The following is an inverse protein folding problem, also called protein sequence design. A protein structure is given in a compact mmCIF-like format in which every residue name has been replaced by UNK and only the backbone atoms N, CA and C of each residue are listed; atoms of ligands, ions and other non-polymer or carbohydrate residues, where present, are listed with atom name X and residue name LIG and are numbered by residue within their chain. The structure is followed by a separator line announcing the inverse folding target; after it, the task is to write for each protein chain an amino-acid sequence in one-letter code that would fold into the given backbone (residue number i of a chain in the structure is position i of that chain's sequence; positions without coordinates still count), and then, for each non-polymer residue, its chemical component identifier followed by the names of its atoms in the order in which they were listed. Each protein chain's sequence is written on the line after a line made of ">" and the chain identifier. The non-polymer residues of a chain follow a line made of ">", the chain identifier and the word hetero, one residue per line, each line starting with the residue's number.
data_IF_417729087239
#
_entry.id   IF_417729087239
#
_cell.length_a   1.000
_cell.length_b   1.000
_cell.length_c   1.000
_cell.angle_alpha   90.00
_cell.angle_beta   90.00
_cell.angle_gamma   90.00
#
_symmetry.space_group_name_H-M   'P 1'
#
loop_
_entity.id
_entity.type
_entity.pdbx_description
1 polymer ?
#
# COMPACT_ATOMS: atom_id res chain seq x y z
N UNK A 1 3.23 20.87 -5.39
CA UNK A 1 4.33 20.02 -4.93
C UNK A 1 5.48 21.26 -5.67
N UNK A 2 6.70 21.90 -4.97
CA UNK A 2 7.69 22.94 -6.14
C UNK A 2 8.62 21.95 -6.44
N UNK A 3 9.23 22.13 -8.08
CA UNK A 3 10.11 21.31 -8.47
C UNK A 3 11.08 22.65 -9.02
N UNK A 4 12.35 22.58 -8.52
CA UNK A 4 13.63 23.16 -8.48
C UNK A 4 14.46 23.23 -9.40
N UNK A 5 14.08 22.48 -10.95
CA UNK A 5 15.10 21.90 -11.97
C UNK A 5 16.36 23.19 -11.79
N UNK A 6 17.55 22.05 -11.64
CA UNK A 6 18.84 23.35 -11.78
C UNK A 6 19.44 22.84 -12.72
N UNK A 7 20.11 24.01 -13.00
CA UNK A 7 21.88 24.10 -13.93
C UNK A 7 22.55 22.56 -14.01
N UNK A 8 22.41 21.67 -13.52
CA UNK A 8 23.59 20.88 -13.24
C UNK A 8 23.10 19.50 -12.26
N UNK A 9 23.36 18.44 -12.27
CA UNK A 9 22.41 17.42 -11.65
C UNK A 9 23.25 17.19 -10.57
N UNK A 10 23.33 16.55 -8.95
CA UNK A 10 23.89 16.04 -8.08
C UNK A 10 24.53 14.52 -8.51
N UNK A 11 25.62 14.31 -8.42
CA UNK A 11 26.93 14.41 -7.63
C UNK A 11 27.46 15.61 -8.38
N UNK A 12 27.50 16.89 -8.13
CA UNK A 12 28.47 18.08 -8.80
C UNK A 12 30.14 18.97 -7.79
N UNK A 13 30.49 18.95 -8.57
CA UNK A 13 32.22 19.84 -8.35
C UNK A 13 31.66 20.84 -6.96
N UNK A 14 30.58 21.44 -7.26
CA UNK A 14 29.56 22.64 -6.03
C UNK A 14 29.21 22.23 -5.37
N UNK A 15 29.23 22.84 -4.00
CA UNK A 15 28.02 21.82 -3.17
C UNK A 15 26.52 22.64 -3.48
N UNK A 16 26.51 23.51 -4.17
CA UNK A 16 25.67 24.38 -4.83
C UNK A 16 25.25 24.68 -6.10
N UNK A 17 24.07 24.68 -6.59
CA UNK A 17 23.72 24.73 -8.19
C UNK A 17 22.53 25.77 -8.17
N UNK A 18 22.83 26.36 -9.11
CA UNK A 18 21.76 27.65 -9.30
C UNK A 18 20.41 27.09 -9.85
N UNK A 19 19.19 27.39 -9.19
CA UNK A 19 17.89 26.59 -9.73
C UNK A 19 17.41 27.54 -11.29
N UNK A 20 17.32 27.05 -12.23
CA UNK A 20 16.93 27.64 -13.23
C UNK A 20 15.82 28.45 -13.24
N UNK A 21 14.57 27.76 -12.80
CA UNK A 21 12.89 28.31 -13.07
C UNK A 21 12.61 27.47 -11.63
N UNK A 22 11.59 28.35 -11.16
CA UNK A 22 10.27 27.64 -10.10
C UNK A 22 9.24 26.94 -11.11
N UNK A 23 9.05 25.68 -10.89
CA UNK A 23 7.86 25.44 -11.05
C UNK A 23 6.83 25.20 -9.89
N UNK A 24 5.56 25.73 -9.92
CA UNK A 24 4.75 25.33 -8.32
C UNK A 24 3.58 24.95 -8.83
N UNK A 25 3.10 23.50 -8.75
CA UNK A 25 1.80 22.76 -8.95
C UNK A 25 0.89 23.20 -7.46
N UNK A 26 -0.04 23.30 -7.54
CA UNK A 26 -1.27 23.44 -6.45
C UNK A 26 -2.01 22.53 -6.56
N UNK A 27 -1.40 21.64 -5.55
CA UNK A 27 -2.79 20.33 -5.49
C UNK A 27 -3.74 21.22 -4.99
N UNK A 28 -5.44 20.08 -5.14
CA UNK A 28 -6.18 20.74 -4.18
C UNK A 28 -6.30 19.72 -3.12
N UNK A 29 -7.12 19.83 -1.67
CA UNK A 29 -6.85 19.10 -0.62
C UNK A 29 -7.39 17.45 -1.49
N UNK A 30 -7.92 16.70 -2.26
CA UNK A 30 -8.27 15.56 -2.50
C UNK A 30 -7.11 15.01 -3.12
N UNK A 31 -6.28 15.78 -4.32
CA UNK A 31 -5.24 15.21 -4.99
C UNK A 31 -4.09 15.08 -3.64
N UNK A 32 -4.26 16.03 -2.53
CA UNK A 32 -2.94 15.64 -1.86
C UNK A 32 -3.57 14.64 -1.01
N UNK A 33 -4.60 14.17 -0.59
CA UNK A 33 -5.07 13.02 0.09
C UNK A 33 -4.75 11.82 -0.98
N UNK A 34 -4.84 11.46 -2.01
CA UNK A 34 -4.86 10.94 -3.18
C UNK A 34 -3.36 10.54 -3.27
N UNK A 35 -2.24 11.56 -3.34
CA UNK A 35 -0.96 11.79 -3.24
C UNK A 35 -0.61 10.85 -2.06
N UNK A 36 -1.07 11.07 -0.85
CA UNK A 36 -0.62 10.57 -0.02
C UNK A 36 -0.87 9.04 0.60
N UNK A 37 -2.10 8.50 0.30
CA UNK A 37 -2.38 6.90 0.17
C UNK A 37 -1.72 6.37 -1.07
N UNK A 38 -1.68 6.69 -1.97
CA UNK A 38 -0.87 6.41 -3.17
C UNK A 38 0.41 6.38 -2.65
N UNK A 39 1.35 7.07 -2.14
CA UNK A 39 3.07 7.18 -1.43
C UNK A 39 2.70 5.88 -0.57
N UNK A 40 2.11 5.80 0.27
CA UNK A 40 1.56 4.74 1.72
C UNK A 40 1.84 3.37 0.93
N UNK A 41 1.00 3.35 -0.37
CA UNK A 41 0.81 1.85 -0.74
C UNK A 41 2.14 1.63 -1.68
N UNK A 42 2.47 2.31 -2.45
CA UNK A 42 3.95 1.95 -2.76
C UNK A 42 4.99 2.08 -1.99
N UNK A 43 5.00 2.65 -0.82
CA UNK A 43 6.00 2.13 0.70
C UNK A 43 5.63 0.55 0.51
N UNK A 44 4.14 0.51 1.06
CA UNK A 44 3.94 -0.97 1.83
C UNK A 44 4.43 -1.94 0.93
N UNK A 45 3.86 -1.87 -0.17
CA UNK A 45 4.34 -2.86 -1.82
C UNK A 45 5.95 -2.74 -1.63
N UNK A 46 6.74 -1.74 -1.57
CA UNK A 46 8.17 -2.11 -1.72
C UNK A 46 8.41 -3.13 -0.76
N UNK A 47 8.53 -2.79 0.44
CA UNK A 47 8.64 -3.62 1.84
C UNK A 47 8.27 -4.83 1.58
N UNK A 48 6.71 -5.34 0.84
CA UNK A 48 6.61 -6.49 0.60
C UNK A 48 7.40 -7.28 -0.17
N UNK A 49 7.95 -6.54 -1.32
CA UNK A 49 8.77 -7.13 -2.39
C UNK A 49 10.11 -7.08 -2.32
N UNK A 50 10.49 -6.92 -1.24
CA UNK A 50 11.72 -7.16 -0.54
C UNK A 50 12.57 -8.57 -0.85
N UNK A 51 13.76 -8.58 -0.51
CA UNK A 51 14.03 -9.92 -0.86
C UNK A 51 14.29 -10.58 0.35
N UNK A 52 14.86 -9.32 1.35
CA UNK A 52 14.84 -9.77 2.88
C UNK A 52 13.89 -8.62 3.86
N UNK A 53 12.55 -9.17 4.35
CA UNK A 53 11.63 -7.73 4.85
C UNK A 53 12.26 -7.80 6.16
N UNK A 54 12.27 -6.22 5.99
CA UNK A 54 12.65 -5.43 7.18
C UNK A 54 11.47 -5.69 8.42
N UNK A 55 11.04 -6.97 9.44
CA UNK A 55 9.82 -6.73 9.79
C UNK A 55 9.21 -5.60 10.82
N UNK A 56 10.40 -4.62 11.33
CA UNK A 56 10.13 -3.85 12.06
C UNK A 56 9.41 -2.89 11.31
N UNK A 57 10.22 -2.53 10.39
CA UNK A 57 9.61 -1.45 9.32
C UNK A 57 8.40 -1.69 8.60
N UNK A 58 8.39 -2.91 8.40
CA UNK A 58 7.00 -3.35 7.88
C UNK A 58 6.10 -2.89 8.86
N UNK A 59 5.87 -3.72 10.13
CA UNK A 59 5.42 -3.34 11.14
C UNK A 59 4.61 -1.95 11.26
N UNK A 60 5.97 -0.96 11.61
CA UNK A 60 5.87 0.41 11.35
C UNK A 60 5.02 1.25 10.73
N UNK A 61 4.84 0.85 9.90
CA UNK A 61 4.32 1.22 8.21
C UNK A 61 2.84 0.60 7.88
N UNK A 62 2.69 -0.32 8.31
CA UNK A 62 1.55 -1.11 8.68
C UNK A 62 0.09 -0.29 9.40
N UNK A 63 1.74 -0.62 10.77
CA UNK A 63 -0.09 -0.04 11.69
C UNK A 63 -0.52 1.45 11.62
N UNK A 64 0.91 2.07 11.07
CA UNK A 64 0.67 3.71 11.19
C UNK A 64 -0.18 3.77 9.61
N UNK A 65 -0.47 2.34 8.83
CA UNK A 65 -1.77 2.73 7.79
C UNK A 65 -3.08 1.94 8.61
N UNK A 66 -3.52 1.02 9.30
CA UNK A 66 -4.31 0.67 9.96
C UNK A 66 -5.03 0.82 10.68
N UNK A 67 -4.06 1.40 11.90
CA UNK A 67 -4.45 1.98 13.34
C UNK A 67 -4.65 3.63 13.63
N UNK A 68 -4.93 4.38 12.78
CA UNK A 68 -4.63 5.80 12.54
C UNK A 68 -5.73 6.28 13.38
N UNK A 69 -5.40 6.70 15.06
CA UNK A 69 -5.96 6.97 15.68
C UNK A 69 -5.90 8.95 16.12
N UNK A 70 -4.72 9.25 15.89
CA UNK A 70 -4.09 10.72 15.98
C UNK A 70 -4.18 11.46 14.58
N UNK A 71 -3.75 10.84 13.49
CA UNK A 71 -3.59 12.30 12.38
C UNK A 71 -5.46 11.93 11.61
N UNK A 72 -5.39 12.66 10.81
CA UNK A 72 -6.44 12.85 9.65
C UNK A 72 -6.12 11.10 8.79
N UNK A 73 -6.61 10.42 9.17
CA UNK A 73 -6.46 8.64 8.50
C UNK A 73 -7.36 8.60 6.72
N UNK A 74 -7.26 7.43 6.07
CA UNK A 74 -7.27 7.06 5.65
C UNK A 74 -9.23 7.44 5.44
N UNK A 75 -10.01 7.15 6.43
CA UNK A 75 -11.42 7.32 6.73
C UNK A 75 -11.87 8.75 7.10
N UNK A 76 -10.52 9.99 7.18
CA UNK A 76 -11.24 11.13 7.00
C UNK A 76 -11.00 11.55 5.69
N UNK A 77 -10.41 11.44 4.65
CA UNK A 77 -10.50 11.52 3.21
C UNK A 77 -11.66 10.68 2.32
N UNK A 78 -11.94 9.63 2.95
CA UNK A 78 -13.04 8.92 2.31
C UNK A 78 -14.04 10.09 2.66
N UNK A 79 -14.21 9.92 3.99
CA UNK A 79 -15.71 10.95 4.81
C UNK A 79 -15.55 12.50 4.01
N UNK A 80 -14.48 13.31 3.83
CA UNK A 80 -14.53 14.04 3.28
C UNK A 80 -14.39 14.56 1.64
N UNK A 81 -14.23 13.71 1.07
CA UNK A 81 -14.30 13.87 -0.58
C UNK A 81 -15.13 12.45 -1.15
N UNK A 82 -15.78 11.75 -0.62
CA UNK A 82 -16.85 10.37 -1.20
C UNK A 82 -18.20 10.34 -0.71
N UNK A 83 -19.00 11.36 -0.16
CA UNK A 83 -20.23 12.13 -0.07
C UNK A 83 -20.78 12.63 -1.75
N UNK A 84 -22.28 11.94 -1.57
CA UNK A 84 -22.53 12.08 -2.65
C UNK A 84 -22.68 12.59 -3.93
N UNK A 85 -21.94 14.08 -3.39
CA UNK A 85 -21.99 15.27 -4.70
C UNK A 85 -20.95 15.36 -5.08
N UNK A 86 -19.65 14.15 -4.90
CA UNK A 86 -18.42 14.52 -5.54
C UNK A 86 -17.92 13.45 -6.46
N UNK A 87 -18.78 12.07 -6.29
CA UNK A 87 -18.04 10.96 -6.66
C UNK A 87 -18.06 10.50 -8.43
N UNK A 88 -19.04 11.66 -9.27
CA UNK A 88 -18.78 11.72 -10.46
C UNK A 88 -17.06 12.46 -11.56
N UNK A 89 -15.91 12.97 -9.90
CA UNK A 89 -14.89 13.92 -10.47
C UNK A 89 -13.86 12.98 -10.50
N UNK A 90 -13.85 11.78 -10.19
CA UNK A 90 -12.61 11.13 -10.12
C UNK A 90 -12.83 9.81 -9.70
N UNK A 91 -11.92 9.40 -10.84
CA UNK A 91 -12.23 7.06 -10.88
C UNK A 91 -11.28 6.69 -9.63
N UNK A 92 -11.70 7.30 -8.14
CA UNK A 92 -10.86 6.91 -7.14
C UNK A 92 -10.95 5.75 -6.14
N UNK A 93 -12.17 4.61 -6.38
CA UNK A 93 -12.16 3.57 -5.97
C UNK A 93 -11.12 2.79 -6.37
N UNK A 94 -10.12 2.74 -7.29
CA UNK A 94 -9.16 2.13 -7.84
C UNK A 94 -7.64 2.85 -6.62
N UNK A 95 -7.61 3.28 -5.73
CA UNK A 95 -6.86 3.97 -4.84
C UNK A 95 -7.04 3.40 -3.86
N UNK A 96 -8.25 3.19 -3.47
CA UNK A 96 -8.92 2.51 -1.96
C UNK A 96 -8.89 1.17 -1.79
N UNK A 97 -9.09 0.69 -3.17
CA UNK A 97 -8.75 -1.28 -3.52
C UNK A 97 -7.24 -1.35 -3.15
N UNK A 98 -6.76 -0.45 -4.43
CA UNK A 98 -5.41 -0.55 -4.20
C UNK A 98 -4.79 -0.56 -2.25
N UNK A 99 -5.11 0.61 -1.76
CA UNK A 99 -4.72 0.46 -0.46
C UNK A 99 -5.49 -0.82 0.53
N UNK A 100 -6.79 -0.84 0.43
CA UNK A 100 -7.31 -2.30 1.14
C UNK A 100 -6.34 -3.40 0.82
N UNK A 101 -6.19 -3.93 -0.22
CA UNK A 101 -5.07 -4.67 -0.97
C UNK A 101 -3.97 -4.99 -0.34
N UNK A 102 -3.78 -3.90 -0.10
CA UNK A 102 -1.92 -3.68 -0.20
C UNK A 102 -1.59 -4.19 1.54
N UNK A 103 -2.50 -3.19 2.32
CA UNK A 103 -2.21 -3.63 3.57
C UNK A 103 -3.06 -4.83 3.58
N UNK A 104 -3.70 -5.70 3.05
CA UNK A 104 -4.16 -6.91 3.33
C UNK A 104 -3.35 -8.10 3.29
N UNK A 105 -2.47 -7.39 1.67
CA UNK A 105 -1.24 -8.25 1.92
C UNK A 105 0.18 -7.70 2.62
N UNK A 106 -0.12 -7.06 3.18
CA UNK A 106 1.03 -6.69 3.97
C UNK A 106 0.96 -7.31 5.32
N UNK A 107 -0.21 -7.55 5.95
CA UNK A 107 -1.14 -8.59 7.44
C UNK A 107 -0.35 -10.10 6.81
N UNK A 108 -0.61 -10.51 5.36
CA UNK A 108 0.34 -11.91 5.20
C UNK A 108 1.25 -12.07 5.28
N UNK A 109 2.19 -10.82 4.81
CA UNK A 109 3.65 -11.25 4.87
C UNK A 109 4.09 -11.39 6.16
N UNK A 110 3.35 -10.26 7.34
CA UNK A 110 3.87 -9.65 8.40
C UNK A 110 3.53 -11.02 9.34
N UNK A 111 2.36 -11.90 8.99
CA UNK A 111 1.57 -13.36 9.66
C UNK A 111 2.80 -14.54 9.52
N UNK A 112 3.52 -14.58 8.70
CA UNK A 112 4.65 -15.43 8.02
C UNK A 112 5.86 -15.25 8.48
N UNK A 113 6.25 -13.78 9.34
CA UNK A 113 7.49 -13.39 9.56
C UNK A 113 7.85 -13.17 11.14
N UNK A 114 6.56 -13.19 11.64
CA UNK A 114 6.28 -12.77 13.41
C UNK A 114 6.47 -14.04 14.00
N UNK A 115 7.28 -14.24 15.13
CA UNK A 115 7.51 -15.02 15.94
C UNK A 115 5.44 -15.26 16.89
N UNK A 116 6.10 -16.03 17.86
CA UNK A 116 4.51 -16.90 18.63
C UNK A 116 4.31 -15.11 19.93
N UNK A 117 5.45 -14.96 20.05
CA UNK A 117 5.34 -13.57 21.19
C UNK A 117 5.17 -12.56 20.55
N UNK A 118 5.02 -12.09 18.91
CA UNK A 118 4.36 -11.40 18.34
C UNK A 118 3.10 -11.27 18.09
N UNK A 119 2.19 -12.77 18.13
CA UNK A 119 0.97 -13.12 17.91
C UNK A 119 -0.15 -11.73 18.10
N UNK A 120 -0.26 -11.65 19.22
CA UNK A 120 -1.43 -10.91 20.16
C UNK A 120 -0.99 -9.55 18.75
N UNK A 121 0.21 -8.84 19.04
CA UNK A 121 0.22 -7.59 18.40
C UNK A 121 -0.09 -7.53 16.80
N UNK A 122 -0.06 -8.51 16.39
CA UNK A 122 -0.43 -9.15 14.71
C UNK A 122 -1.97 -9.00 14.90
N UNK A 123 -2.71 -9.89 16.13
CA UNK A 123 -4.40 -10.11 15.91
C UNK A 123 -5.14 -8.61 15.96
N UNK A 124 -4.01 -8.00 16.59
CA UNK A 124 -5.35 -6.52 16.99
C UNK A 124 -4.83 -5.53 15.65
N UNK A 125 -3.76 -6.15 14.98
CA UNK A 125 -3.55 -4.68 13.70
C UNK A 125 -4.41 -6.13 12.57
N UNK A 126 -4.93 -6.58 12.81
CA UNK A 126 -5.83 -7.37 12.09
C UNK A 126 -7.30 -7.31 12.21
N UNK A 127 -7.25 -6.59 13.03
CA UNK A 127 -8.94 -6.38 13.63
C UNK A 127 -8.96 -4.71 13.44
N UNK A 128 -7.79 -4.02 13.35
CA UNK A 128 -8.30 -2.67 13.32
C UNK A 128 -8.14 -2.59 11.81
N UNK A 129 -7.27 -3.36 10.43
CA UNK A 129 -7.41 -3.60 9.55
C UNK A 129 -8.99 -4.13 8.53
N UNK A 130 -9.40 -4.73 9.39
CA UNK A 130 -10.96 -5.29 9.33
C UNK A 130 -11.98 -4.00 9.63
N UNK A 131 -11.56 -3.52 10.81
CA UNK A 131 -12.16 -2.07 10.86
C UNK A 131 -12.50 -0.88 9.92
N UNK A 132 -11.38 -0.79 9.42
CA UNK A 132 -10.60 0.36 8.43
C UNK A 132 -11.68 -0.13 7.47
N UNK A 133 -11.42 -1.54 7.00
CA UNK A 133 -11.99 -1.89 5.58
C UNK A 133 -13.36 -1.87 5.22
N UNK A 134 -14.20 -2.11 6.54
CA UNK A 134 -15.46 -2.09 7.36
C UNK A 134 -16.25 -0.72 6.69
N UNK A 135 -15.46 0.35 7.68
CA UNK A 135 -15.83 1.95 8.01
C UNK A 135 -15.63 2.40 6.20
N UNK A 136 -14.44 2.03 5.46
CA UNK A 136 -14.26 2.47 3.83
C UNK A 136 -15.71 1.76 3.11
N UNK A 137 -15.89 0.48 3.88
CA UNK A 137 -17.09 0.21 2.81
C UNK A 137 -18.37 1.32 3.15
N UNK A 138 -18.60 0.94 4.12
CA UNK A 138 -19.84 1.88 4.46
C UNK A 138 -19.55 3.27 3.71
N UNK A 139 -18.82 4.08 3.91
CA UNK A 139 -18.95 5.22 3.00
C UNK A 139 -18.73 4.98 2.10
N UNK A 140 -18.91 4.12 1.39
CA UNK A 140 -19.04 4.37 -0.66
C UNK A 140 -20.10 3.99 -0.97
N UNK A 141 -21.20 3.18 0.21
CA UNK A 141 -22.47 2.35 -0.06
C UNK A 141 -21.90 0.87 -1.24
N UNK A 142 -20.90 0.61 -1.62
CA UNK A 142 -20.87 -0.76 -2.14
C UNK A 142 -20.16 -1.35 -1.01
N UNK A 143 -20.68 -2.67 -1.32
CA UNK A 143 -20.31 -3.80 -0.78
C UNK A 143 -18.66 -4.37 -0.99
N UNK A 144 -17.87 -3.71 -0.23
CA UNK A 144 -16.65 -4.30 -0.75
C UNK A 144 -16.51 -6.31 0.12
N UNK A 145 -17.15 -6.53 -1.12
CA UNK A 145 -17.04 -8.18 -0.54
C UNK A 145 -15.60 -8.49 -0.06
N UNK A 146 -15.06 -8.54 1.36
CA UNK A 146 -14.12 -8.76 1.66
C UNK A 146 -14.28 -10.63 1.63
N UNK A 147 -14.31 -11.31 0.95
CA UNK A 147 -14.43 -12.39 0.49
C UNK A 147 -13.43 -13.31 0.68
N UNK A 148 -14.11 -14.33 1.80
CA UNK A 148 -12.68 -15.22 2.38
C UNK A 148 -12.16 -16.09 0.84
N UNK A 149 -13.05 -15.59 -0.54
CA UNK A 149 -12.20 -16.75 -1.24
C UNK A 149 -10.89 -15.89 -2.11
N UNK A 150 -10.71 -14.31 -1.54
CA UNK A 150 -9.28 -13.33 -2.12
C UNK A 150 -8.37 -13.98 -1.44
N UNK A 151 -8.33 -14.23 -0.35
CA UNK A 151 -7.43 -14.51 0.81
C UNK A 151 -6.93 -16.09 0.59
N UNK A 152 -8.01 -16.67 -0.10
CA UNK A 152 -7.73 -18.24 -0.26
C UNK A 152 -7.40 -18.18 -1.79
N UNK A 153 -7.22 -17.37 -2.65
CA UNK A 153 -6.81 -17.45 -4.14
C UNK A 153 -5.46 -16.83 -3.50
N UNK A 154 -5.05 -15.70 -3.00
CA UNK A 154 -3.49 -15.24 -2.57
C UNK A 154 -2.45 -16.72 -1.89
N UNK A 155 -3.59 -17.30 -1.02
CA UNK A 155 -2.92 -18.42 -0.18
C UNK A 155 -2.47 -19.11 -1.44
N UNK A 156 -3.24 -20.04 -2.53
CA UNK A 156 -3.43 -21.04 -3.59
C UNK A 156 -2.18 -20.43 -4.44
N UNK A 157 -2.10 -19.34 -4.80
CA UNK A 157 -1.18 -18.63 -5.59
C UNK A 157 0.10 -18.69 -4.75
N UNK A 158 0.23 -18.17 -3.72
CA UNK A 158 1.30 -18.64 -2.72
C UNK A 158 2.26 -19.98 -2.49
N UNK A 159 1.14 -20.92 -2.31
CA UNK A 159 1.00 -22.58 -2.32
C UNK A 159 1.40 -23.03 -3.76
N UNK A 160 0.69 -22.57 -5.29
CA UNK A 160 1.59 -23.18 -5.97
C UNK A 160 3.02 -22.60 -6.38
N UNK A 161 3.15 -21.71 -5.67
CA UNK A 161 4.87 -20.91 -5.65
C UNK A 161 5.95 -21.63 -5.22
N UNK A 162 5.25 -22.20 -4.14
CA UNK A 162 6.17 -22.91 -3.11
C UNK A 162 5.73 -24.21 -3.19
N UNK A 163 5.36 -24.82 -3.51
CA UNK A 163 4.99 -26.40 -3.61
C UNK A 163 5.33 -26.92 -5.52
N UNK A 164 5.54 -26.33 -6.06
CA UNK A 164 6.02 -26.72 -7.51
C UNK A 164 7.95 -27.18 -7.18
N UNK A 165 8.11 -28.46 -7.08
CA UNK A 165 9.60 -29.12 -7.50
C UNK A 165 10.07 -28.49 -9.06
N UNK A 166 10.94 -27.51 -8.89
CA UNK A 166 11.58 -27.25 -10.05
C UNK A 166 12.20 -28.58 -10.64
N UNK A 167 11.85 -28.43 -11.64
CA UNK A 167 11.86 -29.94 -12.54
C UNK A 167 10.94 -29.62 -13.82
N UNK A 168 11.31 -29.76 -15.41
CA UNK A 168 13.19 -30.09 -15.84
C UNK A 168 13.23 -28.73 -17.17
N UNK A 169 14.84 -28.57 -17.44
CA UNK A 169 14.66 -28.08 -19.19
C UNK A 169 14.37 -28.67 -20.01
N UNK A 170 14.07 -28.23 -20.91
CA UNK A 170 13.53 -28.74 -22.00
C UNK A 170 14.77 -29.22 -23.41
N UNK A 171 15.69 -29.74 -22.83
CA UNK A 171 16.58 -30.33 -23.38
C UNK A 171 17.35 -31.65 -23.06
N UNK A 172 16.95 -32.48 -22.41
CA UNK A 172 16.99 -33.97 -22.60
C UNK A 172 16.19 -34.68 -22.80
N UNK A 173 15.82 -35.19 -24.23
CA UNK A 173 14.94 -36.54 -24.40
C UNK A 173 15.44 -36.82 -26.00
N UNK A 174 16.30 -38.08 -25.95
CA UNK A 174 16.61 -38.57 -27.02
C UNK A 174 15.75 -38.96 -28.01
N UNK A 175 15.84 -39.14 -29.30
CA UNK A 175 14.73 -40.08 -29.72
C UNK A 175 14.81 -41.58 -30.04
#
# INVERSE_FOLDING_TARGET
>A
MAQYPATHCFPYVKKSIAVMYQHQTNLSPIEVAIDEMSTKVAELQLLCSASEVDIICLQLKLQGSVSVRVNAGPLAYARAFLDDSSAKKYPDNKVKQQFVDTCGQALGVNERLIKEDQQEYHDEMKANYRDLSRELSSIMREQVEVSEYKLHSIMKSIFYSLCMPKSISSRDLPL
#
